data_IF_656250445183
#
_entry.id   IF_656250445183
#
_cell.length_a   1.000
_cell.length_b   1.000
_cell.length_c   1.000
_cell.angle_alpha   90.00
_cell.angle_beta   90.00
_cell.angle_gamma   90.00
#
_symmetry.space_group_name_H-M   'P 1'
#
loop_
_entity.id
_entity.type
_entity.pdbx_description
1 polymer ?
#
# COMPACT_ATOMS: atom_id res chain seq x y z
N UNK A 1 -7.56 -9.18 8.98
CA UNK A 1 -7.60 -10.57 8.19
C UNK A 1 -9.62 -10.64 7.86
N UNK A 2 -10.43 -10.65 8.90
CA UNK A 2 -12.01 -10.37 8.82
C UNK A 2 -12.28 -9.93 7.89
N UNK A 3 -11.89 -8.56 7.51
CA UNK A 3 -12.81 -7.61 6.42
C UNK A 3 -12.02 -8.05 5.04
N UNK A 4 -11.30 -8.60 5.06
CA UNK A 4 -10.50 -8.63 3.35
C UNK A 4 -11.27 -9.67 3.18
N UNK A 5 -10.96 -11.13 4.16
CA UNK A 5 -12.24 -12.82 3.77
C UNK A 5 -13.59 -12.42 3.66
N UNK A 6 -13.99 -11.35 4.63
CA UNK A 6 -15.33 -10.95 4.03
C UNK A 6 -16.22 -10.21 2.63
N UNK A 7 -15.27 -9.57 2.49
CA UNK A 7 -15.11 -8.68 1.21
C UNK A 7 -14.72 -10.17 0.12
N UNK A 8 -13.65 -10.50 0.02
CA UNK A 8 -13.55 -11.70 -1.11
C UNK A 8 -14.29 -13.09 -0.82
N UNK A 9 -15.02 -13.19 0.13
CA UNK A 9 -16.32 -13.88 -0.09
C UNK A 9 -17.51 -13.51 -0.96
N UNK A 10 -17.74 -12.31 -0.87
CA UNK A 10 -18.69 -11.17 -1.49
C UNK A 10 -18.20 -11.17 -2.77
N UNK A 11 -17.20 -10.91 -3.11
CA UNK A 11 -16.85 -10.41 -4.43
C UNK A 11 -15.77 -11.40 -4.62
N UNK A 12 -15.67 -12.99 -5.20
CA UNK A 12 -14.54 -13.42 -5.33
C UNK A 12 -13.78 -13.26 -6.80
N UNK A 13 -12.18 -13.13 -6.50
CA UNK A 13 -11.23 -12.64 -7.33
C UNK A 13 -11.70 -11.48 -7.65
N UNK A 14 -11.85 -10.25 -6.95
CA UNK A 14 -11.75 -8.52 -7.33
C UNK A 14 -11.30 -7.84 -5.80
N UNK A 15 -10.84 -8.83 -4.77
CA UNK A 15 -9.91 -7.47 -4.10
C UNK A 15 -8.78 -7.92 -3.77
N UNK A 16 -8.17 -7.18 -3.74
CA UNK A 16 -6.57 -6.87 -3.08
C UNK A 16 -6.52 -6.17 -1.96
N UNK A 17 -5.69 -6.68 -1.07
CA UNK A 17 -5.44 -6.15 0.25
C UNK A 17 -4.00 -5.56 -0.13
N UNK A 18 -4.26 -3.90 -0.03
CA UNK A 18 -2.99 -3.33 -0.33
C UNK A 18 -2.51 -2.97 1.35
N UNK A 19 -1.41 -2.57 1.74
CA UNK A 19 -1.05 -2.17 3.16
C UNK A 19 -0.01 -1.19 2.88
N UNK A 20 -0.18 0.07 3.57
CA UNK A 20 0.25 1.27 3.82
C UNK A 20 1.13 1.47 5.10
N UNK A 21 2.22 2.39 5.15
CA UNK A 21 2.53 2.56 6.64
C UNK A 21 2.90 4.45 6.88
N UNK A 22 1.23 5.19 6.25
CA UNK A 22 1.93 6.46 6.28
C UNK A 22 1.42 6.49 7.54
N UNK A 23 1.78 7.54 8.86
CA UNK A 23 1.58 7.60 10.03
C UNK A 23 0.95 8.65 10.62
N UNK A 24 -0.05 9.09 9.31
CA UNK A 24 -0.80 10.72 9.67
C UNK A 24 0.07 11.57 10.29
N UNK A 25 -1.11 12.44 10.85
CA UNK A 25 -0.99 13.50 11.24
C UNK A 25 -0.46 13.07 13.07
N UNK A 26 -0.18 13.78 13.90
CA UNK A 26 0.27 13.40 15.69
C UNK A 26 -1.45 13.20 15.87
N UNK A 27 -2.24 13.87 15.89
CA UNK A 27 -3.32 14.54 16.61
C UNK A 27 -3.84 12.92 16.35
N UNK A 28 -4.02 12.23 14.80
CA UNK A 28 -4.88 11.11 14.27
C UNK A 28 -4.47 10.03 15.32
N UNK A 29 -3.15 10.10 14.80
CA UNK A 29 -2.19 8.28 15.52
C UNK A 29 -2.72 8.73 17.18
N UNK A 30 -2.46 9.60 17.76
CA UNK A 30 -3.37 9.59 19.27
C UNK A 30 -4.49 9.28 19.08
N UNK A 31 -5.12 9.70 18.65
CA UNK A 31 -6.77 9.37 18.73
C UNK A 31 -6.71 7.85 18.03
N UNK A 32 -6.40 7.38 17.23
CA UNK A 32 -5.92 5.77 17.19
C UNK A 32 -5.29 4.84 17.67
N UNK A 33 -4.57 5.29 18.36
CA UNK A 33 -3.57 5.07 19.47
C UNK A 33 -4.21 4.26 21.09
N UNK A 34 -5.47 5.35 21.30
CA UNK A 34 -5.68 4.83 22.68
C UNK A 34 -5.05 5.48 24.16
N UNK A 35 -5.12 4.91 24.83
CA UNK A 35 -4.24 5.15 26.11
C UNK A 35 -2.89 4.63 26.18
N UNK A 36 -2.93 3.63 26.03
CA UNK A 36 -1.49 2.78 26.27
C UNK A 36 -1.38 1.39 24.94
N UNK A 37 -0.83 2.09 23.91
CA UNK A 37 -0.41 1.91 22.65
C UNK A 37 0.30 0.57 22.72
N UNK A 38 -0.22 -0.78 22.69
CA UNK A 38 1.04 -1.69 22.69
C UNK A 38 1.36 -2.00 21.25
N UNK A 39 2.19 -2.12 20.27
CA UNK A 39 2.46 -2.08 19.06
C UNK A 39 3.28 -3.49 19.19
N UNK A 40 2.69 -4.49 18.14
CA UNK A 40 3.85 -5.66 17.46
C UNK A 40 4.67 -4.06 16.47
N UNK A 41 5.92 -4.92 16.57
CA UNK A 41 6.68 -4.33 15.21
C UNK A 41 5.69 -4.17 13.47
N UNK A 42 5.93 -3.32 12.53
CA UNK A 42 5.06 -3.03 11.63
C UNK A 42 5.49 -4.61 10.68
N UNK A 43 7.02 -4.97 10.72
CA UNK A 43 6.95 -6.35 10.12
C UNK A 43 5.70 -7.42 10.75
N UNK A 44 6.02 -7.59 12.13
CA UNK A 44 5.38 -8.61 12.90
C UNK A 44 3.69 -8.38 12.52
N UNK A 45 3.35 -6.81 12.54
CA UNK A 45 1.92 -6.74 12.41
C UNK A 45 1.85 -7.15 10.93
N UNK A 46 2.38 -7.30 9.61
CA UNK A 46 2.16 -7.98 8.74
C UNK A 46 2.27 -9.19 8.48
N UNK A 47 2.95 -9.75 9.46
CA UNK A 47 3.44 -11.04 9.01
C UNK A 47 2.40 -11.88 9.53
N UNK A 48 1.60 -11.25 11.17
CA UNK A 48 0.59 -11.50 11.45
C UNK A 48 -0.80 -11.87 10.44
N UNK A 49 -1.20 -10.44 10.06
CA UNK A 49 -2.03 -10.34 8.86
C UNK A 49 -2.24 -11.25 7.84
N UNK A 50 -1.03 -11.31 7.57
CA UNK A 50 -0.86 -12.80 6.44
C UNK A 50 -1.06 -14.09 6.91
N UNK A 51 -0.76 -14.45 8.19
CA UNK A 51 -1.00 -15.53 8.57
C UNK A 51 -2.69 -16.22 9.21
N UNK A 52 -2.85 -14.91 9.58
CA UNK A 52 -4.36 -14.66 9.98
C UNK A 52 -5.06 -14.98 8.38
N UNK A 53 -4.75 -13.92 7.78
CA UNK A 53 -5.18 -14.36 6.07
C UNK A 53 -5.88 -15.21 5.57
N UNK A 54 -4.62 -16.43 5.92
CA UNK A 54 -4.24 -17.58 5.22
C UNK A 54 -4.35 -18.35 5.93
N UNK A 55 -4.79 -18.60 7.41
CA UNK A 55 -5.23 -19.48 8.16
C UNK A 55 -6.80 -20.08 7.67
N UNK A 56 -6.10 -21.31 7.32
CA UNK A 56 -7.33 -22.36 6.67
C UNK A 56 -8.34 -23.59 7.67
N UNK A 57 -7.54 -23.06 9.07
CA UNK A 57 -8.84 -24.37 10.16
C UNK A 57 -10.00 -23.24 10.48
N UNK A 58 -10.57 -24.42 10.66
CA UNK A 58 -11.93 -23.60 11.02
C UNK A 58 -11.75 -23.44 12.07
N UNK A 59 -12.58 -22.39 12.66
CA UNK A 59 -12.23 -22.42 14.00
C UNK A 59 -13.05 -22.98 15.10
N UNK A 60 -12.44 -23.86 16.22
CA UNK A 60 -12.95 -24.21 17.22
C UNK A 60 -13.05 -24.13 18.37
N UNK A 61 -14.12 -24.75 18.86
CA UNK A 61 -14.05 -24.47 20.43
C UNK A 61 -12.36 -24.23 21.51
N UNK A 62 -11.21 -24.74 20.53
CA UNK A 62 -9.90 -24.42 20.90
C UNK A 62 -8.83 -24.07 19.84
N UNK A 63 -9.16 -23.52 18.84
CA UNK A 63 -8.76 -22.83 17.94
C UNK A 63 -9.06 -21.62 17.38
N UNK A 64 -8.04 -20.15 17.88
CA UNK A 64 -8.66 -19.33 16.69
C UNK A 64 -8.76 -19.66 15.45
N UNK A 65 -9.37 -18.63 14.80
CA UNK A 65 -9.68 -18.81 13.28
C UNK A 65 -10.27 -17.50 12.98
N UNK A 66 -10.56 -17.43 11.47
CA UNK A 66 -10.82 -15.86 10.78
C UNK A 66 -11.68 -16.34 10.34
N UNK A 67 -13.43 -15.74 9.99
CA UNK A 67 -14.19 -15.58 9.13
C UNK A 67 -14.35 -14.73 8.63
N UNK A 68 -15.32 -15.14 7.38
CA UNK A 68 -15.46 -16.02 6.71
C UNK A 68 -14.44 -17.20 6.64
N UNK A 69 -14.70 -18.66 6.15
CA UNK A 69 -14.02 -19.58 5.91
C UNK A 69 -14.23 -19.07 4.25
N UNK A 70 -12.94 -19.15 3.40
CA UNK A 70 -13.01 -18.91 1.92
C UNK A 70 -11.70 -19.67 1.40
N UNK A 71 -11.64 -20.03 0.04
CA UNK A 71 -10.65 -21.03 -0.87
C UNK A 71 -9.68 -20.10 -1.44
N UNK A 72 -10.03 -19.27 -1.59
CA UNK A 72 -8.86 -18.11 -2.27
C UNK A 72 -8.98 -17.23 -1.68
N UNK A 73 -7.84 -16.71 -0.90
CA UNK A 73 -7.21 -15.35 -0.16
C UNK A 73 -7.30 -14.23 -1.05
N UNK A 74 -7.31 -13.56 -1.25
CA UNK A 74 -6.83 -11.86 -1.88
C UNK A 74 -5.47 -12.04 -2.06
N UNK A 75 -5.06 -11.14 -3.55
CA UNK A 75 -3.84 -10.66 -3.13
C UNK A 75 -2.99 -9.54 -2.26
N UNK A 76 -2.18 -9.43 -2.01
CA UNK A 76 -1.66 -9.19 -0.62
C UNK A 76 -0.68 -8.38 -1.70
N UNK A 77 -0.50 -7.39 -1.01
CA UNK A 77 -0.04 -5.62 -1.39
C UNK A 77 0.81 -4.82 -0.59
N UNK A 78 2.15 -4.50 -0.59
CA UNK A 78 2.76 -3.60 0.21
C UNK A 78 2.93 -2.94 -0.35
N UNK A 79 2.63 -1.38 0.04
CA UNK A 79 3.15 -0.31 -0.62
C UNK A 79 4.43 0.19 -0.18
N UNK A 80 5.32 0.25 -0.67
CA UNK A 80 6.89 0.71 -0.07
C UNK A 80 7.56 1.94 -0.68
N UNK A 81 8.01 2.60 -0.28
CA UNK A 81 9.06 3.52 -0.71
C UNK A 81 10.76 3.02 -0.19
N UNK A 82 11.03 2.33 0.29
CA UNK A 82 12.59 1.71 0.99
C UNK A 82 12.78 0.16 1.21
N UNK A 83 14.08 0.35 0.70
CA UNK A 83 14.57 -1.12 0.87
C UNK A 83 14.17 -2.06 1.54
N UNK A 84 13.56 -2.03 2.80
CA UNK A 84 13.40 -2.83 4.52
C UNK A 84 12.05 -3.26 3.65
N UNK A 85 11.12 -2.08 3.69
CA UNK A 85 10.02 -2.55 2.67
C UNK A 85 9.57 -3.50 1.76
N UNK A 86 10.46 -3.03 0.92
CA UNK A 86 10.92 -4.38 -0.40
C UNK A 86 10.99 -5.26 0.13
N UNK A 87 12.50 -5.78 1.02
CA UNK A 87 12.37 -6.71 1.38
C UNK A 87 11.34 -7.67 2.39
N UNK A 88 10.74 -6.98 3.34
CA UNK A 88 9.41 -7.24 3.69
C UNK A 88 8.64 -8.08 2.94
N UNK A 89 7.82 -7.27 2.09
CA UNK A 89 6.80 -7.56 0.85
C UNK A 89 7.53 -9.22 0.10
N UNK A 90 9.18 -9.26 0.14
CA UNK A 90 9.67 -10.48 -0.53
C UNK A 90 9.86 -11.73 0.02
N UNK A 91 10.24 -11.09 1.50
CA UNK A 91 10.27 -12.69 2.75
C UNK A 91 8.66 -13.10 2.80
N UNK A 92 7.86 -12.34 3.32
CA UNK A 92 6.71 -12.76 3.06
C UNK A 92 5.70 -13.15 2.07
N UNK A 93 6.41 -13.30 0.66
CA UNK A 93 6.32 -13.49 -0.70
C UNK A 93 4.91 -12.84 -1.18
N UNK A 94 4.32 -11.68 -0.76
CA UNK A 94 3.35 -10.92 -1.37
C UNK A 94 3.47 -9.73 -2.33
N UNK A 95 3.09 -9.22 -3.05
CA UNK A 95 2.97 -8.30 -3.67
C UNK A 95 3.78 -6.81 -3.40
N UNK A 96 4.76 -6.36 -4.61
CA UNK A 96 5.18 -5.02 -3.85
C UNK A 96 4.49 -3.72 -5.23
N UNK A 97 3.94 -2.77 -4.29
CA UNK A 97 3.75 -1.89 -5.33
C UNK A 97 4.45 -0.78 -4.70
N UNK A 98 5.30 0.04 -5.37
CA UNK A 98 6.39 1.17 -5.32
C UNK A 98 5.79 2.32 -6.08
N UNK A 99 5.63 3.25 -5.51
CA UNK A 99 5.40 5.14 -5.80
C UNK A 99 6.41 6.19 -5.69
N UNK A 100 6.70 6.77 -6.56
CA UNK A 100 8.11 7.88 -6.33
C UNK A 100 6.91 8.76 -6.80
N UNK A 101 5.71 8.98 -6.77
CA UNK A 101 4.85 10.29 -7.32
C UNK A 101 4.86 11.47 -6.40
N UNK A 102 5.18 11.19 -5.34
CA UNK A 102 4.56 12.35 -3.72
C UNK A 102 6.10 13.10 -4.05
N UNK A 103 7.29 12.38 -4.47
CA UNK A 103 8.52 13.84 -4.41
C UNK A 103 9.74 13.14 -5.64
N UNK A 104 8.83 13.54 -6.83
CA UNK A 104 9.43 12.73 -7.99
C UNK A 104 11.01 13.70 -8.42
N UNK A 105 12.02 12.65 -7.78
CA UNK A 105 13.07 13.58 -8.20
C UNK A 105 13.82 11.96 -9.02
N UNK A 106 14.99 12.38 -9.51
CA UNK A 106 15.98 11.30 -10.16
C UNK A 106 16.27 9.95 -9.31
N UNK A 107 16.81 10.69 -8.29
CA UNK A 107 17.29 9.65 -6.98
C UNK A 107 16.14 8.72 -6.62
N UNK A 108 14.88 9.34 -6.41
CA UNK A 108 13.75 8.54 -5.71
C UNK A 108 13.41 7.39 -6.94
N UNK A 109 13.33 7.59 -8.13
CA UNK A 109 13.41 6.78 -9.26
C UNK A 109 14.47 5.39 -9.12
N UNK A 110 15.67 6.06 -8.92
CA UNK A 110 16.58 5.21 -8.73
C UNK A 110 16.42 4.45 -7.36
N UNK A 111 16.21 4.57 -6.40
CA UNK A 111 15.45 4.15 -5.22
C UNK A 111 14.55 2.97 -5.54
N UNK A 112 13.45 3.44 -6.56
CA UNK A 112 12.27 2.70 -6.70
C UNK A 112 13.00 1.27 -7.89
N UNK A 113 14.08 1.66 -8.05
CA UNK A 113 14.49 0.80 -9.11
C UNK A 113 15.42 -0.41 -8.15
N UNK A 114 16.25 0.40 -7.06
CA UNK A 114 17.04 -0.28 -5.87
C UNK A 114 15.88 -1.82 -5.34
N UNK A 115 14.77 -0.88 -4.96
CA UNK A 115 13.89 -1.38 -3.77
C UNK A 115 13.05 -2.44 -4.56
N UNK A 116 13.04 -2.49 -6.00
CA UNK A 116 12.39 -3.60 -7.19
C UNK A 116 13.45 -4.45 -6.95
N UNK A 117 14.77 -4.21 -7.47
CA UNK A 117 15.76 -5.15 -7.68
C UNK A 117 16.00 -6.56 -6.20
N UNK A 118 15.79 -5.59 -4.89
CA UNK A 118 15.78 -6.06 -3.68
C UNK A 118 14.61 -6.87 -3.29
N UNK A 119 13.20 -6.26 -3.69
CA UNK A 119 12.28 -7.49 -4.00
C UNK A 119 12.67 -8.60 -4.33
N UNK A 120 12.96 -8.36 -5.79
CA UNK A 120 12.89 -9.87 -6.55
C UNK A 120 13.96 -10.70 -6.38
N UNK A 121 15.09 -10.03 -5.35
CA UNK A 121 15.69 -11.20 -5.34
C UNK A 121 15.60 -11.98 -4.04
N UNK A 122 15.06 -11.35 -3.10
CA UNK A 122 14.76 -11.72 -1.91
C UNK A 122 13.10 -12.50 -1.82
N UNK A 123 12.19 -12.70 -2.49
CA UNK A 123 11.16 -13.06 -2.97
C UNK A 123 10.96 -14.79 -2.43
N UNK A 124 10.73 -15.16 -2.07
CA UNK A 124 10.11 -16.08 -1.24
C UNK A 124 8.72 -16.66 -1.65
N UNK A 125 8.18 -17.90 -2.19
CA UNK A 125 7.19 -18.20 -2.23
C UNK A 125 5.78 -18.40 -1.40
N UNK A 126 4.44 -18.31 -0.68
CA UNK A 126 4.11 -18.16 0.21
C UNK A 126 2.36 -18.82 0.20
N UNK A 127 1.93 -19.13 1.15
CA UNK A 127 0.71 -19.81 1.40
C UNK A 127 -0.70 -18.66 0.35
N UNK A 128 -0.26 -17.70 0.05
CA UNK A 128 -0.90 -16.81 -1.06
C UNK A 128 -1.04 -16.87 -2.54
N UNK A 129 0.26 -17.50 -2.93
CA UNK A 129 0.61 -18.15 -4.11
C UNK A 129 0.60 -17.03 -5.01
N UNK A 130 1.19 -16.18 -4.58
CA UNK A 130 1.59 -15.02 -5.76
C UNK A 130 3.14 -15.18 -6.35
N UNK A 131 3.14 -14.82 -7.61
CA UNK A 131 4.87 -14.67 -8.41
C UNK A 131 5.56 -13.22 -7.65
N UNK A 132 6.49 -13.03 -8.14
CA UNK A 132 7.14 -11.85 -7.59
C UNK A 132 6.90 -10.80 -8.65
N UNK A 133 5.31 -10.03 -7.92
CA UNK A 133 4.49 -9.41 -8.79
C UNK A 133 5.31 -7.88 -8.31
N UNK A 134 5.12 -6.80 -9.12
CA UNK A 134 5.88 -5.19 -9.00
C UNK A 134 4.34 -4.65 -9.47
N UNK A 135 3.76 -3.58 -8.86
CA UNK A 135 3.03 -2.22 -9.38
C UNK A 135 4.00 -1.24 -9.18
N UNK A 136 3.64 -0.30 -10.43
CA UNK A 136 4.22 1.39 -10.20
C UNK A 136 3.01 1.90 -10.35
N UNK A 137 2.79 3.02 -8.74
CA UNK A 137 1.88 3.91 -8.78
C UNK A 137 2.46 4.82 -8.95
N UNK A 138 1.82 6.17 -10.09
CA UNK A 138 2.42 6.78 -10.89
C UNK A 138 1.18 8.50 -10.88
N UNK A 139 1.73 9.30 -11.01
CA UNK A 139 0.46 10.18 -11.74
C UNK A 139 0.51 9.95 -13.34
N UNK A 140 -0.89 10.82 -13.60
CA UNK A 140 -0.74 10.43 -15.32
C UNK A 140 -1.56 11.71 -16.02
N UNK A 141 -1.01 12.22 -16.37
CA UNK A 141 -2.00 13.62 -17.15
C UNK A 141 -1.94 12.94 -18.59
N UNK A 142 -3.73 13.16 -18.67
CA UNK A 142 -3.87 12.54 -20.25
C UNK A 142 -5.29 13.42 -20.80
N UNK A 143 -4.62 14.62 -21.99
CA UNK A 143 -5.50 15.33 -22.28
C UNK A 143 -5.40 15.62 -24.07
N UNK A 144 -6.36 16.13 -24.72
CA UNK A 144 -6.40 16.01 -26.24
C UNK A 144 -5.47 17.29 -26.98
N UNK A 145 -4.73 17.78 -26.25
CA UNK A 145 -3.81 18.50 -26.81
C UNK A 145 -2.50 18.96 -25.81
N UNK A 146 -1.35 19.49 -26.21
CA UNK A 146 -0.35 19.67 -25.12
C UNK A 146 0.08 20.58 -24.55
N UNK A 147 -0.89 21.62 -24.78
CA UNK A 147 -1.36 22.74 -24.13
C UNK A 147 -2.50 22.71 -22.66
N UNK A 148 -3.14 22.05 -22.79
CA UNK A 148 -4.31 21.45 -21.76
C UNK A 148 -2.95 20.31 -20.86
N UNK A 149 -2.31 19.48 -21.72
CA UNK A 149 -1.59 18.83 -20.49
C UNK A 149 -0.67 19.86 -19.69
N UNK A 150 0.22 20.69 -20.49
CA UNK A 150 0.78 22.15 -19.30
C UNK A 150 0.15 22.26 -18.68
N UNK A 151 -1.10 22.78 -18.81
CA UNK A 151 -1.84 23.25 -17.72
C UNK A 151 -2.20 22.47 -16.54
N UNK A 152 -2.87 21.55 -16.70
CA UNK A 152 -3.11 20.65 -15.89
C UNK A 152 -1.98 20.17 -15.12
N UNK A 153 -0.77 20.24 -15.54
CA UNK A 153 0.45 19.64 -14.96
C UNK A 153 0.62 20.72 -14.33
N UNK A 154 0.84 22.00 -14.60
CA UNK A 154 0.96 23.09 -13.31
C UNK A 154 0.39 23.01 -12.48
N UNK A 155 -1.24 23.13 -12.10
CA UNK A 155 -1.85 22.21 -11.15
C UNK A 155 -1.42 21.56 -10.56
N UNK A 156 -1.07 20.58 -10.96
CA UNK A 156 -0.54 19.02 -10.27
C UNK A 156 0.54 19.67 -9.65
N UNK A 157 1.76 20.19 -10.27
CA UNK A 157 2.85 20.84 -9.49
C UNK A 157 2.77 21.69 -8.62
N UNK A 158 1.51 22.40 -8.32
CA UNK A 158 1.09 23.84 -7.73
C UNK A 158 0.73 22.91 -6.31
N UNK A 159 -0.19 21.70 -6.84
CA UNK A 159 -0.59 20.78 -5.45
C UNK A 159 0.78 20.29 -4.90
N UNK A 160 1.71 19.22 -5.66
CA UNK A 160 2.19 18.80 -5.35
C UNK A 160 3.44 19.62 -4.45
N UNK A 161 4.08 20.83 -4.82
CA UNK A 161 4.24 21.90 -4.07
C UNK A 161 3.59 22.28 -2.53
N UNK A 162 2.88 21.79 -2.38
CA UNK A 162 2.25 21.72 -0.63
C UNK A 162 3.11 21.77 0.26
N UNK A 163 3.13 22.61 1.10
CA UNK A 163 4.16 22.57 2.35
C UNK A 163 3.26 22.35 3.69
N UNK A 164 1.78 21.80 4.18
CA UNK A 164 1.70 21.71 5.14
C UNK A 164 0.38 20.07 4.95
N UNK A 165 1.36 18.69 4.45
CA UNK A 165 0.51 17.59 3.90
C UNK A 165 -0.52 17.94 3.10
N UNK A 166 -0.46 18.95 2.18
CA UNK A 166 -1.92 19.50 0.99
C UNK A 166 -2.60 20.37 1.96
N UNK A 167 -2.55 20.39 3.18
CA UNK A 167 -3.83 20.89 3.79
C UNK A 167 -3.92 22.54 3.79
N UNK A 168 -3.23 23.40 2.69
CA UNK A 168 -2.78 24.69 2.74
C UNK A 168 -3.99 24.80 1.54
N UNK A 169 -4.52 23.36 1.14
CA UNK A 169 -4.99 23.70 -0.24
C UNK A 169 -6.88 23.25 0.26
N UNK A 170 -7.78 23.88 0.22
CA UNK A 170 -9.15 23.25 0.37
C UNK A 170 -9.76 22.52 -0.20
N UNK A 171 -9.41 22.29 -1.60
CA UNK A 171 -9.53 21.73 -2.72
C UNK A 171 -8.36 21.19 -3.34
N UNK A 172 -8.22 20.39 -4.44
CA UNK A 172 -7.29 20.02 -5.55
C UNK A 172 -7.38 21.60 -6.54
N UNK A 173 -6.15 22.22 -6.59
CA UNK A 173 -6.18 23.19 -7.77
C UNK A 173 -6.39 22.88 -9.14
N UNK A 174 -7.61 23.92 -9.51
CA UNK A 174 -7.90 23.82 -10.77
C UNK A 174 -6.89 24.57 -11.57
N UNK A 175 -7.19 24.68 -13.04
CA UNK A 175 -6.36 25.25 -14.14
C UNK A 175 -6.19 26.55 -13.76
N UNK A 176 -7.14 27.13 -12.99
CA UNK A 176 -7.38 28.66 -13.38
C UNK A 176 -6.90 29.30 -11.37
N UNK A 177 -6.61 27.93 -10.62
CA UNK A 177 -6.54 28.47 -9.31
C UNK A 177 -5.03 27.93 -8.71
N UNK A 178 -4.28 27.47 -9.98
CA UNK A 178 -3.11 26.92 -9.72
C UNK A 178 -1.85 28.58 -10.25
#
# INVERSE_FOLDING_TARGET
AEHFRMMAALYPNRIDLGIGNNPGTTMVKQALDGINPTYDSYDESISLLRDYLTIKDKPSAHTLGVQPHIYHFPEMWLLSSSETSAKIAAELGIGLSVGTFLLPDINAIHAAKDNIDIYKKYFQASTIKMDAKVMASVFVIVADNEAEVAALQHALDVWLLGKLQFAEFEHFPSVDTA
#
